data_IF_145275217706
#
_entry.id   IF_145275217706
#
_cell.length_a   1.000
_cell.length_b   1.000
_cell.length_c   1.000
_cell.angle_alpha   90.00
_cell.angle_beta   90.00
_cell.angle_gamma   90.00
#
_symmetry.space_group_name_H-M   'P 1'
#
loop_
_entity.id
_entity.type
_entity.pdbx_description
1 polymer ?
#
# COMPACT_ATOMS: atom_id res chain seq x y z
N UNK A 1 10.90 1.51 -15.54
CA UNK A 1 9.66 1.68 -15.04
C UNK A 1 8.97 -0.13 -14.57
N UNK A 2 9.17 -0.89 -15.76
CA UNK A 2 8.55 -2.04 -14.86
C UNK A 2 8.96 -2.72 -13.59
N UNK A 3 9.92 -2.69 -13.46
CA UNK A 3 10.91 -3.02 -11.95
C UNK A 3 10.21 -2.05 -11.53
N UNK A 4 10.15 -0.98 -11.20
CA UNK A 4 9.09 -0.13 -10.12
C UNK A 4 8.09 -0.47 -9.56
N UNK A 5 7.29 -1.01 -10.63
CA UNK A 5 5.69 -1.06 -10.82
C UNK A 5 5.71 -2.65 -9.94
N UNK A 6 6.52 -3.14 -10.52
CA UNK A 6 7.05 -4.71 -9.59
C UNK A 6 7.45 -4.27 -7.65
N UNK A 7 8.19 -3.57 -7.86
CA UNK A 7 8.86 -3.54 -6.48
C UNK A 7 6.91 -2.71 -5.72
N UNK A 8 7.03 -1.95 -6.14
CA UNK A 8 5.45 -0.84 -5.60
C UNK A 8 4.41 -2.04 -5.52
N UNK A 9 3.67 -3.09 -5.87
CA UNK A 9 3.13 -3.92 -6.09
C UNK A 9 3.20 -5.37 -5.20
N UNK A 10 5.02 -5.76 -5.07
CA UNK A 10 5.75 -5.95 -4.09
C UNK A 10 5.42 -5.57 -2.40
N UNK A 11 6.25 -4.37 -2.30
CA UNK A 11 5.82 -3.73 -1.15
C UNK A 11 4.32 -3.49 -0.29
N UNK A 12 3.38 -3.08 -1.59
CA UNK A 12 1.78 -2.87 -1.43
C UNK A 12 1.47 -3.85 -0.88
N UNK A 13 2.07 -5.43 -1.36
CA UNK A 13 1.34 -6.41 -0.79
C UNK A 13 1.99 -6.66 0.54
N UNK A 14 3.17 -6.60 0.78
CA UNK A 14 4.08 -6.88 2.45
C UNK A 14 3.43 -5.78 2.77
N UNK A 15 3.05 -4.41 3.00
CA UNK A 15 2.39 -3.74 3.92
C UNK A 15 0.81 -3.84 4.05
N UNK A 16 0.07 -4.12 3.44
CA UNK A 16 -1.25 -4.71 2.99
C UNK A 16 -1.76 -5.68 4.14
N UNK A 17 -0.68 -6.99 3.21
CA UNK A 17 -1.08 -8.08 4.32
C UNK A 17 -0.50 -8.30 5.66
N UNK A 18 1.04 -7.72 6.05
CA UNK A 18 1.41 -7.72 7.35
C UNK A 18 0.36 -6.48 7.98
N UNK A 19 0.37 -5.49 7.45
CA UNK A 19 -0.96 -4.98 8.73
C UNK A 19 -2.18 -6.07 8.48
N UNK A 20 -2.62 -6.78 7.94
CA UNK A 20 -3.85 -7.01 7.92
C UNK A 20 -3.48 -8.67 8.96
N UNK A 21 -2.64 -9.18 9.08
CA UNK A 21 -1.96 -10.01 9.91
C UNK A 21 -2.34 -9.63 11.38
N UNK A 22 -1.30 -8.35 11.56
CA UNK A 22 -1.35 -7.67 13.04
C UNK A 22 -2.94 -7.38 13.20
N UNK A 23 -3.73 -7.02 12.83
CA UNK A 23 -5.09 -6.66 12.65
C UNK A 23 -5.59 -7.93 12.77
N UNK A 24 -5.76 -9.23 12.51
CA UNK A 24 -6.23 -10.01 12.82
C UNK A 24 -5.99 -10.99 14.15
N UNK A 25 -4.60 -10.69 14.43
CA UNK A 25 -4.37 -10.50 15.88
C UNK A 25 -5.00 -10.02 16.59
N UNK A 26 -4.72 -8.04 16.50
CA UNK A 26 -5.38 -7.53 17.72
C UNK A 26 -6.78 -6.81 17.88
N UNK A 27 -7.51 -7.41 17.00
CA UNK A 27 -8.67 -7.17 16.77
C UNK A 27 -9.59 -8.49 16.46
N UNK A 28 -9.08 -9.49 15.67
CA UNK A 28 -9.77 -10.99 15.87
C UNK A 28 -9.72 -12.07 16.91
N UNK A 29 -8.90 -11.74 17.78
CA UNK A 29 -8.13 -12.32 18.80
C UNK A 29 -7.74 -13.38 18.38
N UNK A 30 -7.16 -13.56 17.10
CA UNK A 30 -6.63 -14.50 16.50
C UNK A 30 -4.91 -15.20 17.55
N UNK A 31 -4.34 -16.13 16.58
CA UNK A 31 -2.87 -16.34 17.36
C UNK A 31 -1.69 -15.43 17.53
N UNK A 32 -1.35 -15.35 18.58
CA UNK A 32 0.01 -14.09 18.21
C UNK A 32 0.72 -14.56 17.58
N UNK A 33 1.01 -15.78 16.65
CA UNK A 33 1.95 -16.19 15.56
C UNK A 33 1.76 -15.12 14.65
N UNK A 34 0.50 -15.16 14.49
CA UNK A 34 0.29 -14.05 13.10
C UNK A 34 0.53 -12.97 13.17
N UNK A 35 0.08 -11.92 14.45
CA UNK A 35 0.68 -10.97 14.83
C UNK A 35 2.55 -10.59 14.61
N UNK A 36 3.23 -11.93 14.87
CA UNK A 36 4.35 -11.83 14.70
C UNK A 36 4.80 -11.74 12.82
N UNK A 37 4.05 -12.99 12.56
CA UNK A 37 4.56 -12.63 11.02
C UNK A 37 4.38 -11.34 10.34
N UNK A 38 2.98 -10.79 10.74
CA UNK A 38 2.79 -9.34 10.29
C UNK A 38 3.71 -8.31 10.73
N UNK A 39 4.24 -8.57 11.38
CA UNK A 39 5.30 -7.77 11.98
C UNK A 39 6.32 -7.68 11.18
N UNK A 40 6.97 -9.18 11.33
CA UNK A 40 8.50 -9.31 10.03
C UNK A 40 7.80 -9.20 8.63
N UNK A 41 7.02 -8.97 7.96
CA UNK A 41 6.53 -8.95 7.02
C UNK A 41 6.71 -7.28 6.42
N UNK A 42 5.66 -6.72 7.67
CA UNK A 42 5.69 -5.17 7.99
C UNK A 42 7.49 -4.56 7.95
N UNK A 43 8.21 -5.21 8.07
CA UNK A 43 9.20 -5.02 8.38
C UNK A 43 10.34 -5.27 7.10
N UNK A 44 9.99 -6.61 5.98
CA UNK A 44 10.25 -6.63 4.80
C UNK A 44 9.46 -5.82 3.71
N UNK A 45 8.53 -5.44 4.02
CA UNK A 45 7.98 -4.34 3.11
C UNK A 45 9.33 -2.95 3.64
N UNK A 46 9.48 -2.42 4.51
CA UNK A 46 10.29 -1.38 5.07
C UNK A 46 11.83 -1.47 3.54
N UNK A 47 12.37 -2.72 3.63
CA UNK A 47 13.42 -3.02 3.20
C UNK A 47 13.02 -3.24 1.13
N UNK A 48 11.28 -3.78 1.09
CA UNK A 48 11.31 -3.22 -0.28
C UNK A 48 10.92 -2.35 -0.85
N UNK A 49 10.24 -1.08 -0.39
CA UNK A 49 10.10 0.17 -0.21
C UNK A 49 11.64 0.70 -0.48
N UNK A 50 12.90 0.72 0.02
CA UNK A 50 14.01 1.07 -0.02
C UNK A 50 14.95 0.92 -1.63
N UNK A 51 14.42 -0.08 -2.21
CA UNK A 51 14.85 -0.67 -3.39
C UNK A 51 14.10 -0.08 -4.68
N UNK A 52 13.54 0.87 -4.31
CA UNK A 52 12.55 1.66 -5.36
C UNK A 52 13.46 2.81 -6.03
N UNK A 53 13.46 2.65 -7.31
CA UNK A 53 13.83 4.14 -8.00
C UNK A 53 13.57 4.67 -8.67
N UNK A 54 13.97 5.91 -7.54
CA UNK A 54 13.07 7.12 -8.06
C UNK A 54 13.61 8.68 -7.94
N UNK A 55 13.37 9.70 -8.22
CA UNK A 55 14.20 10.89 -7.81
C UNK A 55 14.68 11.56 -6.63
N UNK A 56 13.46 11.16 -5.54
CA UNK A 56 13.27 11.85 -4.41
C UNK A 56 12.47 11.11 -3.36
N UNK A 57 13.47 10.48 -1.96
CA UNK A 57 12.51 9.87 -1.35
C UNK A 57 10.98 10.01 -0.67
N UNK A 58 10.45 11.38 -0.62
CA UNK A 58 8.81 11.83 -0.72
C UNK A 58 8.07 11.71 -2.22
N UNK A 59 8.67 11.55 -3.28
CA UNK A 59 8.19 11.43 -4.53
C UNK A 59 7.78 10.00 -4.81
N UNK A 60 9.25 9.09 -4.29
CA UNK A 60 8.36 7.54 -3.82
C UNK A 60 7.38 7.32 -3.05
N UNK A 61 7.25 7.68 -2.12
CA UNK A 61 6.07 7.54 -1.32
C UNK A 61 4.78 8.40 -1.14
N UNK A 62 5.46 9.35 -2.05
CA UNK A 62 3.86 10.15 -2.49
C UNK A 62 3.21 8.60 -3.39
N UNK A 63 4.04 8.80 -4.88
CA UNK A 63 3.51 7.51 -5.89
C UNK A 63 2.91 6.47 -5.07
N UNK A 64 4.08 5.60 -4.31
CA UNK A 64 3.42 4.81 -3.60
C UNK A 64 2.27 4.41 -3.10
N UNK A 65 1.98 5.74 -2.18
CA UNK A 65 0.95 6.05 -1.73
C UNK A 65 -0.62 5.93 -2.14
N UNK A 66 -0.15 6.61 -3.94
CA UNK A 66 -1.36 6.19 -4.66
C UNK A 66 -1.67 4.71 -4.98
N UNK A 67 -0.76 3.78 -5.37
CA UNK A 67 -0.55 2.41 -5.49
C UNK A 67 -1.02 1.72 -4.13
N UNK A 68 -0.69 2.25 -3.02
CA UNK A 68 -1.61 1.69 -1.61
C UNK A 68 -3.11 1.81 -1.61
N UNK A 69 -3.54 2.72 -2.25
CA UNK A 69 -4.89 3.28 -2.10
C UNK A 69 -5.48 1.96 -2.99
N UNK A 70 -5.07 2.10 -4.15
CA UNK A 70 -5.61 1.03 -5.09
C UNK A 70 -5.53 -0.26 -4.66
N UNK A 71 -4.38 -0.65 -4.66
CA UNK A 71 -4.29 -2.30 -3.57
C UNK A 71 -5.07 -2.64 -2.37
N UNK A 72 -5.26 -1.45 -1.79
CA UNK A 72 -6.52 -1.72 -0.45
C UNK A 72 -7.83 -1.58 -0.55
N UNK A 73 -8.45 -1.14 -2.01
CA UNK A 73 -9.60 -1.41 -2.24
C UNK A 73 -9.69 -2.54 -3.09
N UNK A 74 -8.46 -3.51 -4.01
CA UNK A 74 -8.79 -4.81 -4.26
C UNK A 74 -8.43 -5.52 -3.18
N UNK A 75 -7.87 -5.56 -2.01
CA UNK A 75 -7.51 -6.32 -0.75
C UNK A 75 -9.07 -6.25 -0.15
N UNK A 76 -9.94 -5.08 -0.19
CA UNK A 76 -11.07 -5.25 0.68
C UNK A 76 -12.01 -6.00 -0.11
N UNK A 77 -11.88 -5.65 -1.01
CA UNK A 77 -13.11 -6.60 -2.13
C UNK A 77 -12.30 -8.20 -2.06
N UNK A 78 -11.12 -8.76 -2.82
CA UNK A 78 -10.79 -9.81 -2.32
C UNK A 78 -10.97 -10.90 -1.29
N UNK A 79 -10.16 -10.50 -0.06
CA UNK A 79 -9.92 -10.87 1.12
C UNK A 79 -11.48 -10.40 2.00
N UNK A 80 -11.32 -9.25 2.31
CA UNK A 80 -13.23 -8.97 3.20
C UNK A 80 -14.24 -9.28 2.33
N UNK A 81 -14.16 -9.49 1.30
CA UNK A 81 -15.38 -9.35 0.60
C UNK A 81 -16.39 -8.43 0.25
N UNK A 82 -15.54 -7.02 1.15
CA UNK A 82 -16.67 -6.24 0.60
C UNK A 82 -16.14 -5.37 -0.45
N UNK A 83 -17.13 -5.03 -0.94
CA UNK A 83 -16.76 -4.13 -2.54
C UNK A 83 -16.63 -2.98 -2.08
N UNK A 84 -15.67 -2.20 -2.92
CA UNK A 84 -15.60 -0.69 -2.56
C UNK A 84 -17.02 0.09 -2.51
N UNK A 85 -17.72 0.98 -1.94
CA UNK A 85 -18.77 1.82 -1.92
C UNK A 85 -18.28 3.16 -3.05
N UNK A 86 -19.48 3.47 -3.68
CA UNK A 86 -19.42 4.80 -4.35
C UNK A 86 -18.14 6.17 -3.63
N UNK A 87 -18.42 6.08 -2.56
CA UNK A 87 -17.68 7.22 -1.52
C UNK A 87 -16.23 6.77 -1.66
N UNK A 88 -15.55 5.24 -1.73
CA UNK A 88 -14.40 4.47 -1.67
C UNK A 88 -13.71 5.26 -3.25
N UNK A 89 -14.44 5.16 -4.10
CA UNK A 89 -14.20 5.57 -5.26
C UNK A 89 -13.69 6.86 -5.45
N UNK A 90 -14.71 7.08 -5.51
CA UNK A 90 -14.91 8.90 -5.25
C UNK A 90 -13.21 9.34 -4.27
N UNK A 91 -13.45 8.95 -3.24
CA UNK A 91 -11.90 9.40 -2.35
C UNK A 91 -11.03 9.00 -3.16
N UNK A 92 -10.79 7.13 -3.40
CA UNK A 92 -9.48 7.12 -4.00
C UNK A 92 -9.22 7.85 -5.42
N UNK A 93 -10.23 8.46 -6.48
CA UNK A 93 -10.20 9.16 -7.42
C UNK A 93 -9.42 10.18 -7.04
N UNK A 94 -9.61 10.87 -5.46
CA UNK A 94 -9.64 12.62 -5.15
C UNK A 94 -7.63 12.00 -5.09
N UNK A 95 -7.74 11.28 -4.19
CA UNK A 95 -6.58 11.05 -3.93
C UNK A 95 -5.08 10.43 -4.95
N UNK A 96 -5.63 9.91 -5.83
CA UNK A 96 -5.04 9.40 -7.29
C UNK A 96 -4.95 11.09 -7.79
N UNK A 97 -5.54 11.47 -7.82
CA UNK A 97 -5.75 13.10 -8.65
C UNK A 97 -4.38 13.82 -7.79
N UNK A 98 -4.54 13.81 -6.17
CA UNK A 98 -3.42 14.04 -5.29
C UNK A 98 -1.76 13.74 -5.68
N UNK A 99 -2.03 12.21 -5.89
CA UNK A 99 -0.61 12.11 -6.43
C UNK A 99 -0.17 11.94 -7.71
N UNK A 100 -0.62 12.42 -8.86
CA UNK A 100 -0.31 13.14 -9.82
C UNK A 100 0.10 14.11 -9.94
N UNK A 101 -0.56 15.02 -9.42
CA UNK A 101 -0.15 16.46 -8.82
C UNK A 101 1.30 16.41 -8.24
N UNK A 102 1.11 15.55 -6.49
CA UNK A 102 2.94 15.54 -6.64
C UNK A 102 4.01 14.91 -7.42
N UNK A 103 3.65 14.35 -8.53
CA UNK A 103 4.54 13.36 -9.63
C UNK A 103 4.87 13.91 -10.47
N UNK A 104 3.82 15.04 -11.08
CA UNK A 104 3.79 15.64 -11.96
C UNK A 104 4.70 16.64 -12.10
N UNK A 105 5.96 16.76 -13.21
CA UNK A 105 7.66 17.33 -13.09
C UNK A 105 7.36 18.85 -13.11
N UNK A 106 5.68 19.55 -13.07
CA UNK A 106 5.93 21.34 -13.46
C UNK A 106 6.30 22.16 -12.04
N UNK A 107 7.65 22.13 -11.88
CA UNK A 107 8.17 22.57 -10.82
C UNK A 107 9.59 23.25 -11.15
N UNK A 108 9.44 24.44 -12.13
CA UNK A 108 10.83 25.19 -12.55
C UNK A 108 11.81 25.59 -11.41
#
# INVERSE_FOLDING_TARGET
>A
MLYSIFIFLLAGLCEIGGGYLIWLWLREGQSSWLGFIGGVILMMYGVIATFQSFPTFGRVYAAYGGVFIVMSLIWAYIVDKQAPDKYDLIGACICIIGVCVMILPSRT
#
